data_IF_138527751977
#
_entry.id   IF_138527751977
#
_cell.length_a   1.000
_cell.length_b   1.000
_cell.length_c   1.000
_cell.angle_alpha   90.00
_cell.angle_beta   90.00
_cell.angle_gamma   90.00
#
_symmetry.space_group_name_H-M   'P 1'
#
loop_
_entity.id
_entity.type
_entity.pdbx_description
1 polymer ?
#
# COMPACT_ATOMS: atom_id res chain seq x y z
N UNK A 1 -5.15 -4.82 -23.85
CA UNK A 1 -5.90 -3.49 -24.09
C UNK A 1 -6.47 -3.11 -22.98
N UNK A 2 -7.25 -4.35 -21.94
CA UNK A 2 -8.05 -3.26 -20.73
C UNK A 2 -7.16 -3.20 -20.01
N UNK A 3 -5.96 -3.97 -19.80
CA UNK A 3 -4.84 -3.64 -18.71
C UNK A 3 -4.30 -1.84 -18.95
N UNK A 4 -4.24 -1.96 -20.06
CA UNK A 4 -3.20 -0.11 -20.15
C UNK A 4 -4.17 0.85 -19.87
N UNK A 5 -5.40 0.80 -20.09
CA UNK A 5 -6.38 1.78 -19.59
C UNK A 5 -6.47 1.72 -17.72
N UNK A 6 -6.87 0.25 -17.00
CA UNK A 6 -6.12 0.09 -15.59
C UNK A 6 -5.28 0.65 -15.40
N UNK A 7 -3.94 0.34 -15.76
CA UNK A 7 -3.08 1.40 -15.13
C UNK A 7 -2.54 2.24 -15.77
N UNK A 8 -3.28 3.02 -16.51
CA UNK A 8 -3.43 4.66 -16.84
C UNK A 8 -4.27 5.28 -15.52
N UNK A 9 -5.53 4.60 -15.47
CA UNK A 9 -6.18 5.16 -14.15
C UNK A 9 -5.66 5.10 -13.01
N UNK A 10 -4.95 3.82 -12.66
CA UNK A 10 -4.30 3.62 -11.24
C UNK A 10 -2.84 4.64 -11.11
N UNK A 11 -2.44 5.22 -11.57
CA UNK A 11 -1.00 6.05 -12.14
C UNK A 11 -1.15 7.78 -12.34
N UNK A 12 -2.28 7.48 -13.20
CA UNK A 12 -2.63 8.96 -13.99
C UNK A 12 -0.75 9.36 -15.11
N UNK A 13 -0.64 8.38 -15.74
CA UNK A 13 0.19 8.57 -16.80
C UNK A 13 -0.45 7.63 -17.72
N UNK A 14 0.80 8.15 -19.32
CA UNK A 14 0.34 7.43 -20.11
C UNK A 14 1.07 5.54 -20.10
N UNK A 15 0.68 4.73 -20.03
CA UNK A 15 1.64 3.10 -20.34
C UNK A 15 2.82 3.38 -20.37
N UNK A 16 2.89 4.37 -21.77
CA UNK A 16 3.93 4.24 -23.00
C UNK A 16 5.04 5.12 -21.94
N UNK A 17 4.90 5.72 -20.75
CA UNK A 17 5.55 6.61 -19.85
C UNK A 17 5.68 5.69 -18.66
N UNK A 18 5.32 4.78 -18.36
CA UNK A 18 5.45 3.81 -16.96
C UNK A 18 6.57 2.70 -17.38
N UNK A 19 7.30 2.76 -16.03
CA UNK A 19 8.42 1.42 -16.00
C UNK A 19 7.76 0.34 -16.49
N UNK A 20 8.57 -0.84 -17.19
CA UNK A 20 8.16 -1.81 -18.08
C UNK A 20 7.87 -2.79 -16.80
N UNK A 21 8.43 -2.87 -15.21
CA UNK A 21 8.33 -3.44 -14.14
C UNK A 21 6.78 -3.75 -13.57
N UNK A 22 6.06 -2.46 -13.77
CA UNK A 22 4.36 -2.16 -13.38
C UNK A 22 4.25 -3.29 -13.46
N UNK A 23 4.13 -3.68 -14.85
CA UNK A 23 3.09 -4.42 -15.69
C UNK A 23 3.32 -6.00 -15.51
N UNK A 24 4.88 -6.45 -15.44
CA UNK A 24 5.01 -7.54 -15.33
C UNK A 24 4.69 -8.83 -14.13
N UNK A 25 3.78 -7.49 -13.10
CA UNK A 25 2.90 -8.67 -12.32
C UNK A 25 2.23 -9.22 -12.35
N UNK A 26 1.43 -9.38 -13.64
CA UNK A 26 0.76 -10.12 -14.06
C UNK A 26 0.97 -10.87 -14.77
N UNK A 27 0.79 -12.47 -14.85
CA UNK A 27 1.31 -13.17 -15.63
C UNK A 27 -0.01 -13.83 -16.56
N UNK A 28 0.42 -13.90 -18.01
CA UNK A 28 -0.50 -14.45 -18.87
C UNK A 28 -0.43 -16.23 -18.70
N UNK A 29 -1.48 -16.93 -18.45
CA UNK A 29 -1.49 -18.15 -18.55
C UNK A 29 -2.38 -18.82 -19.88
N UNK A 30 -1.92 -19.67 -20.12
CA UNK A 30 -2.30 -20.84 -21.34
C UNK A 30 -2.78 -21.94 -20.67
N UNK A 31 -3.79 -21.53 -19.00
CA UNK A 31 -4.25 -22.65 -18.63
C UNK A 31 -5.74 -22.39 -18.05
N UNK A 32 -6.58 -23.19 -17.36
CA UNK A 32 -7.44 -22.78 -17.04
C UNK A 32 -7.82 -22.75 -15.25
N UNK A 33 -6.55 -21.57 -14.72
CA UNK A 33 -6.45 -21.06 -13.81
C UNK A 33 -6.41 -19.63 -13.38
N UNK A 34 -7.45 -18.86 -13.07
CA UNK A 34 -8.00 -18.44 -12.22
C UNK A 34 -7.54 -17.69 -10.86
N UNK A 35 -6.75 -18.45 -10.46
CA UNK A 35 -6.11 -18.28 -9.15
C UNK A 35 -4.93 -16.65 -9.69
N UNK A 36 -5.23 -15.34 -9.03
CA UNK A 36 -4.69 -14.74 -8.48
C UNK A 36 -3.34 -14.21 -8.53
N UNK A 37 -2.99 -15.41 -7.73
CA UNK A 37 -1.19 -15.58 -7.19
C UNK A 37 -0.86 -16.99 -7.54
N UNK A 38 0.30 -17.47 -7.50
CA UNK A 38 0.93 -18.69 -8.27
C UNK A 38 1.85 -18.93 -6.78
N UNK A 39 1.65 -18.20 -5.32
CA UNK A 39 2.17 -19.15 -4.23
C UNK A 39 1.62 -20.02 -3.62
N UNK A 40 2.77 -20.97 -3.28
CA UNK A 40 1.97 -22.31 -2.58
C UNK A 40 0.92 -22.06 -0.97
N UNK A 41 1.19 -20.68 -0.35
CA UNK A 41 0.23 -20.41 0.60
C UNK A 41 -0.54 -19.34 0.19
N UNK A 42 -1.45 -19.68 0.10
CA UNK A 42 -2.67 -18.48 0.21
C UNK A 42 -4.02 -18.41 0.90
N UNK A 43 -4.01 -16.91 2.58
CA UNK A 43 -4.89 -17.43 3.59
C UNK A 43 -4.96 -15.60 3.35
N UNK A 44 -6.11 -16.14 4.13
CA UNK A 44 -6.79 -15.16 4.63
C UNK A 44 -6.99 -15.01 6.58
N UNK A 45 -6.01 -14.65 7.39
CA UNK A 45 -6.44 -14.83 8.32
C UNK A 45 -7.87 -14.80 9.48
N UNK A 46 -8.51 -15.38 9.72
CA UNK A 46 -10.01 -15.77 10.63
C UNK A 46 -9.72 -14.82 11.23
N UNK A 47 -11.06 -13.87 11.30
CA UNK A 47 -11.23 -13.30 12.36
C UNK A 47 -10.49 -11.81 12.07
N UNK A 48 -9.80 -11.34 10.61
CA UNK A 48 -9.33 -10.40 10.53
C UNK A 48 -7.55 -10.29 10.40
N UNK A 49 -7.22 -9.46 10.00
CA UNK A 49 -5.65 -9.14 10.48
C UNK A 49 -5.51 -8.33 11.50
N UNK A 50 -6.34 -7.39 12.33
CA UNK A 50 -6.13 -7.06 13.51
C UNK A 50 -5.73 -8.54 14.41
N UNK A 51 -6.38 -9.27 14.41
CA UNK A 51 -6.14 -10.72 15.44
C UNK A 51 -4.97 -10.74 15.56
N UNK A 52 -4.31 -10.94 14.17
CA UNK A 52 -2.77 -11.41 14.23
C UNK A 52 -2.05 -10.30 14.54
N UNK A 53 -2.01 -9.29 14.33
CA UNK A 53 -0.91 -8.07 15.00
C UNK A 53 -1.42 -7.83 16.48
N UNK A 54 -3.01 -7.73 16.80
CA UNK A 54 -2.79 -7.73 18.15
C UNK A 54 -1.80 -9.13 19.13
N UNK A 55 -1.92 -10.24 18.24
CA UNK A 55 -1.41 -11.24 19.09
C UNK A 55 0.45 -11.09 18.59
N UNK A 56 0.87 -10.95 17.82
CA UNK A 56 2.14 -10.12 17.58
C UNK A 56 2.66 -9.19 18.85
N UNK A 57 1.66 -8.30 18.97
CA UNK A 57 1.77 -6.94 20.19
C UNK A 57 1.90 -7.51 21.52
N UNK A 58 1.33 -8.50 21.90
CA UNK A 58 0.63 -8.69 22.97
C UNK A 58 1.09 -8.91 24.11
N UNK A 59 2.48 -8.65 24.06
CA UNK A 59 3.52 -8.45 25.13
C UNK A 59 4.29 -7.46 25.00
N UNK A 60 4.26 -6.40 24.06
CA UNK A 60 4.86 -5.00 23.46
C UNK A 60 4.20 -4.07 24.08
N UNK A 61 4.66 -2.90 24.37
CA UNK A 61 3.99 -1.47 25.10
C UNK A 61 3.66 -0.62 23.58
N UNK A 62 2.73 -0.08 23.29
CA UNK A 62 2.09 0.49 22.19
C UNK A 62 1.45 1.20 22.62
N UNK A 63 1.98 2.65 22.02
CA UNK A 63 1.60 4.18 21.91
C UNK A 63 0.86 4.79 20.73
N UNK A 64 -0.18 4.48 20.59
CA UNK A 64 -1.27 4.85 19.45
C UNK A 64 -1.38 6.10 19.80
N UNK A 65 -1.63 7.08 18.37
CA UNK A 65 -1.89 8.40 18.11
C UNK A 65 -0.84 9.33 18.35
N UNK A 66 0.60 8.71 18.40
CA UNK A 66 1.57 9.62 18.70
C UNK A 66 2.35 9.69 17.10
N UNK A 67 2.85 10.98 16.98
CA UNK A 67 4.10 11.10 15.60
C UNK A 67 5.28 10.74 16.39
N UNK A 68 5.82 10.25 15.94
CA UNK A 68 7.35 10.01 16.13
C UNK A 68 8.03 11.19 16.14
N UNK A 69 7.98 11.93 15.14
CA UNK A 69 8.95 12.91 15.16
C UNK A 69 8.66 14.26 15.92
N UNK A 70 7.53 14.55 16.76
CA UNK A 70 7.33 14.76 17.74
C UNK A 70 7.91 15.23 19.08
N UNK A 71 8.62 13.43 19.06
CA UNK A 71 9.26 13.08 20.04
C UNK A 71 10.35 11.85 20.09
N UNK A 72 10.90 12.83 18.79
CA UNK A 72 12.04 11.93 18.03
C UNK A 72 13.42 12.05 19.10
N UNK A 73 13.49 12.99 19.90
CA UNK A 73 14.93 13.12 20.44
C UNK A 73 14.76 12.46 21.88
N UNK A 74 13.77 12.01 22.27
CA UNK A 74 12.97 11.47 23.54
C UNK A 74 13.02 10.11 23.16
N UNK A 75 12.54 9.30 22.07
CA UNK A 75 12.20 8.53 21.45
C UNK A 75 13.46 7.43 21.21
N UNK A 76 14.23 8.42 20.47
CA UNK A 76 15.98 8.06 20.18
C UNK A 76 16.85 7.88 21.52
N UNK A 77 16.24 8.80 22.66
CA UNK A 77 17.60 8.69 23.49
C UNK A 77 16.94 7.61 24.97
N UNK A 78 15.63 7.18 24.56
CA UNK A 78 14.89 5.88 25.29
C UNK A 78 15.53 4.18 24.82
N UNK A 79 15.99 4.75 23.67
CA UNK A 79 16.44 2.85 23.38
C UNK A 79 17.23 2.82 22.23
N UNK A 80 18.26 1.77 22.82
CA UNK A 80 19.67 1.60 22.42
C UNK A 80 19.52 1.62 20.20
N UNK A 81 18.69 1.04 20.06
CA UNK A 81 18.19 1.03 18.18
C UNK A 81 17.09 1.31 18.21
N UNK A 82 16.47 1.91 17.13
CA UNK A 82 15.67 2.32 16.80
C UNK A 82 14.98 2.25 15.25
N UNK A 83 13.94 0.91 15.29
CA UNK A 83 13.44 0.38 14.13
C UNK A 83 12.48 1.83 13.39
N UNK A 84 12.84 2.00 12.38
CA UNK A 84 11.91 3.37 11.32
C UNK A 84 11.79 2.87 10.00
N UNK A 85 9.68 2.34 10.38
CA UNK A 85 9.39 1.79 9.24
C UNK A 85 8.66 3.10 8.58
N UNK A 86 9.05 4.36 9.09
CA UNK A 86 8.02 5.69 8.03
C UNK A 86 8.88 6.14 6.54
N UNK A 87 8.39 7.00 6.11
CA UNK A 87 8.54 7.80 4.93
C UNK A 87 10.73 8.28 5.41
N UNK A 88 11.12 7.92 4.57
CA UNK A 88 12.49 8.58 4.72
C UNK A 88 13.07 9.51 4.26
N UNK A 89 12.47 10.11 3.33
CA UNK A 89 12.24 11.51 2.98
C UNK A 89 11.95 12.83 4.33
N UNK A 90 11.23 12.38 4.74
CA UNK A 90 10.64 12.73 6.07
C UNK A 90 11.64 12.67 7.24
N UNK A 91 11.96 11.59 7.18
CA UNK A 91 12.87 11.33 8.57
C UNK A 91 14.26 12.24 8.31
N UNK A 92 14.63 12.62 6.89
CA UNK A 92 15.54 13.46 6.83
C UNK A 92 15.24 14.75 6.30
N UNK A 93 14.08 15.50 6.53
CA UNK A 93 13.41 16.50 6.32
C UNK A 93 13.22 17.13 4.86
N UNK A 94 13.33 15.96 4.42
CA UNK A 94 12.90 16.29 3.03
C UNK A 94 14.56 16.79 2.02
N UNK A 95 15.52 16.42 2.82
CA UNK A 95 16.62 17.50 2.34
C UNK A 95 16.95 17.46 0.23
N UNK A 96 16.89 16.16 0.83
CA UNK A 96 17.35 16.02 -1.24
C UNK A 96 16.11 15.90 -1.87
N UNK A 97 15.18 16.13 -1.91
CA UNK A 97 13.83 16.16 -2.31
C UNK A 97 12.89 15.37 -1.66
N UNK A 98 11.19 15.40 -1.84
CA UNK A 98 10.38 14.70 -1.73
C UNK A 98 10.08 13.48 -2.67
N UNK A 99 9.93 12.32 -2.45
CA UNK A 99 9.84 10.65 -2.99
C UNK A 99 8.47 10.97 -3.23
N UNK A 100 8.12 11.19 -4.60
CA UNK A 100 6.29 10.55 -5.39
C UNK A 100 6.30 9.35 -4.44
N UNK A 101 4.45 9.60 -4.44
CA UNK A 101 3.94 8.15 -3.96
C UNK A 101 2.49 8.70 -4.65
N UNK A 102 2.08 7.59 -5.31
CA UNK A 102 0.55 7.62 -5.44
C UNK A 102 -0.35 6.77 -3.92
N UNK A 103 -1.60 7.70 -4.20
CA UNK A 103 -2.40 7.64 -2.99
C UNK A 103 -3.50 6.66 -3.25
N UNK A 104 -4.30 6.80 -2.01
CA UNK A 104 -5.64 6.02 -2.54
C UNK A 104 -6.98 6.18 -1.63
N UNK A 105 -8.19 6.72 -2.52
CA UNK A 105 -9.13 7.28 -1.42
C UNK A 105 -10.13 5.93 -1.20
N UNK A 106 -10.79 5.86 -0.32
CA UNK A 106 -11.73 4.63 -0.51
C UNK A 106 -13.31 5.16 -0.12
N UNK A 107 -14.41 5.01 -0.71
CA UNK A 107 -15.38 5.29 -0.18
C UNK A 107 -16.41 3.98 -0.03
N UNK A 108 -16.12 4.07 1.61
CA UNK A 108 -17.42 2.65 1.91
C UNK A 108 -18.67 2.90 1.66
N UNK A 109 -19.59 2.05 1.41
CA UNK A 109 -20.92 2.29 1.36
C UNK A 109 -21.94 0.87 1.59
N UNK A 110 -22.44 0.68 2.63
CA UNK A 110 -23.48 -0.61 3.58
C UNK A 110 -24.80 -0.78 2.61
N UNK A 111 -24.67 -2.25 1.76
CA UNK A 111 -26.07 -1.88 0.89
C UNK A 111 -26.89 -3.50 1.48
N UNK A 112 -28.50 -2.96 1.44
CA UNK A 112 -29.60 -3.48 2.20
C UNK A 112 -29.85 -4.72 0.87
N UNK A 113 -28.40 -5.59 0.87
CA UNK A 113 -28.93 -6.71 -0.12
C UNK A 113 -27.75 -7.64 0.55
N UNK A 114 -27.60 -9.30 0.56
CA UNK A 114 -26.54 -10.48 0.52
C UNK A 114 -25.53 -10.11 -0.46
N UNK A 115 -25.67 -9.59 -0.98
CA UNK A 115 -24.52 -10.40 -2.57
C UNK A 115 -24.82 -8.85 -3.39
N UNK A 116 -23.09 -7.72 -3.46
CA UNK A 116 -23.59 -6.66 -4.49
C UNK A 116 -22.76 -7.81 -5.65
N UNK A 117 -21.30 -7.82 -5.45
CA UNK A 117 -21.10 -8.63 -7.18
C UNK A 117 -20.35 -10.15 -7.00
N UNK A 118 -20.36 -10.87 -6.23
CA UNK A 118 -20.48 -12.39 -6.18
C UNK A 118 -18.79 -12.85 -6.31
N UNK A 119 -18.05 -11.48 -5.82
CA UNK A 119 -17.01 -11.76 -6.18
C UNK A 119 -16.10 -10.88 -4.76
N UNK A 120 -14.74 -11.54 -4.23
CA UNK A 120 -14.05 -10.35 -3.23
C UNK A 120 -13.84 -8.74 -3.83
N UNK A 121 -13.03 -9.12 -5.33
CA UNK A 121 -12.62 -7.84 -5.94
C UNK A 121 -12.66 -7.93 -7.34
N UNK A 122 -13.87 -7.05 -7.71
CA UNK A 122 -13.84 -6.53 -9.37
C UNK A 122 -13.28 -5.63 -9.69
N UNK A 123 -12.10 -5.98 -10.56
CA UNK A 123 -11.57 -4.55 -11.24
C UNK A 123 -12.30 -4.13 -12.23
N UNK A 124 -12.24 -2.29 -12.65
CA UNK A 124 -13.01 -1.65 -13.23
C UNK A 124 -12.24 -0.98 -14.50
N UNK A 125 -12.00 -1.49 -15.56
CA UNK A 125 -10.52 -0.98 -16.37
C UNK A 125 -11.39 -0.28 -17.96
N UNK A 126 -12.70 0.09 -17.72
CA UNK A 126 -13.32 1.28 -18.29
C UNK A 126 -12.50 2.63 -17.85
N UNK A 127 -12.38 3.84 -18.81
CA UNK A 127 -11.48 4.85 -18.84
C UNK A 127 -13.01 5.73 -18.15
N UNK A 128 -14.45 5.61 -18.60
CA UNK A 128 -15.43 6.28 -17.95
C UNK A 128 -15.56 5.97 -16.61
N UNK A 129 -15.62 4.86 -16.19
CA UNK A 129 -15.50 4.72 -14.26
C UNK A 129 -14.60 5.00 -13.61
N UNK A 130 -15.02 6.12 -12.89
CA UNK A 130 -13.91 6.88 -11.91
C UNK A 130 -12.84 6.03 -10.78
N UNK A 131 -13.80 4.81 -10.24
CA UNK A 131 -12.58 4.00 -9.65
C UNK A 131 -12.44 2.43 -10.33
N UNK A 132 -10.97 2.07 -9.58
CA UNK A 132 -10.49 1.15 -10.38
C UNK A 132 -10.70 -0.81 -9.79
N UNK A 133 -11.51 -0.21 -8.59
CA UNK A 133 -12.04 -1.51 -7.92
C UNK A 133 -12.80 -1.69 -7.13
N UNK A 134 -14.03 -2.19 -6.92
CA UNK A 134 -14.68 -2.51 -5.89
C UNK A 134 -14.40 -3.87 -5.08
N UNK A 135 -14.37 -3.73 -4.04
CA UNK A 135 -14.22 -4.48 -3.24
C UNK A 135 -15.55 -4.66 -1.91
N UNK A 136 -15.61 -6.15 -2.18
CA UNK A 136 -16.92 -6.88 -1.07
C UNK A 136 -16.48 -7.49 -0.66
N UNK A 137 -15.94 -7.08 1.09
CA UNK A 137 -15.01 -7.73 2.27
C UNK A 137 -15.46 -8.78 2.49
N UNK A 138 -16.64 -9.02 2.56
CA UNK A 138 -17.57 -10.28 3.43
C UNK A 138 -17.04 -11.61 2.54
N UNK A 139 -16.57 -11.41 1.13
CA UNK A 139 -16.24 -12.27 0.51
C UNK A 139 -14.57 -13.24 0.66
N UNK A 140 -14.00 -12.60 1.06
CA UNK A 140 -12.90 -12.95 2.02
C UNK A 140 -12.46 -13.71 3.12
N UNK A 141 -13.94 -13.65 4.00
CA UNK A 141 -14.41 -14.64 4.87
C UNK A 141 -15.48 -15.52 4.62
N UNK A 142 -16.10 -15.47 3.89
CA UNK A 142 -17.30 -16.17 3.55
C UNK A 142 -18.70 -15.63 3.90
N UNK A 143 -18.65 -14.73 4.56
CA UNK A 143 -19.85 -13.79 5.51
C UNK A 143 -21.33 -13.97 4.65
N UNK A 144 -22.09 -14.43 5.98
CA UNK A 144 -23.61 -14.78 5.62
C UNK A 144 -24.59 -13.91 6.27
N UNK A 145 -23.84 -12.72 6.49
CA UNK A 145 -24.60 -11.42 6.86
C UNK A 145 -25.71 -11.04 5.93
N UNK A 146 -27.12 -10.80 6.01
CA UNK A 146 -28.22 -9.96 4.73
C UNK A 146 -27.95 -9.10 4.57
N UNK A 147 -26.91 -8.27 4.99
CA UNK A 147 -26.33 -6.90 4.43
C UNK A 147 -24.51 -7.30 3.66
N UNK A 148 -24.60 -5.91 3.17
CA UNK A 148 -22.83 -6.38 2.44
C UNK A 148 -22.09 -4.68 2.41
N UNK A 149 -20.77 -4.99 2.80
CA UNK A 149 -20.12 -3.65 2.92
C UNK A 149 -19.30 -3.67 1.69
N UNK A 150 -19.23 -3.08 0.58
CA UNK A 150 -18.44 -2.33 -0.40
C UNK A 150 -17.40 -1.32 -0.18
N UNK A 151 -16.38 -1.27 -0.87
CA UNK A 151 -15.62 -0.67 -0.71
C UNK A 151 -15.33 0.07 -2.50
N UNK A 152 -15.47 1.17 -2.83
CA UNK A 152 -14.75 2.40 -4.00
C UNK A 152 -13.74 2.54 -3.49
N UNK A 153 -12.61 1.99 -4.80
CA UNK A 153 -11.08 2.52 -4.58
C UNK A 153 -10.99 3.66 -5.58
N UNK A 154 -10.18 4.63 -5.43
CA UNK A 154 -10.03 5.74 -6.42
C UNK A 154 -8.30 6.49 -6.36
N UNK A 155 -8.03 6.10 -7.76
CA UNK A 155 -6.26 6.36 -7.35
C UNK A 155 -6.73 7.58 -7.07
N UNK A 156 -5.15 8.50 -6.67
CA UNK A 156 -4.82 9.93 -6.38
C UNK A 156 -3.70 9.84 -6.51
N UNK A 157 -3.45 11.35 -7.35
CA UNK A 157 -1.91 11.63 -6.56
C UNK A 157 -1.49 11.88 -4.99
N UNK A 158 -0.67 11.68 -4.20
CA UNK A 158 -0.25 11.86 -3.20
C UNK A 158 0.68 13.07 -2.78
N UNK A 159 -0.35 13.65 -1.63
CA UNK A 159 0.43 15.14 -1.50
C UNK A 159 0.83 14.71 0.31
N UNK A 160 1.78 15.44 0.90
CA UNK A 160 1.89 15.69 2.24
C UNK A 160 0.91 15.47 3.29
N UNK A 161 0.58 14.71 3.94
CA UNK A 161 -0.80 14.67 4.68
C UNK A 161 -1.80 13.32 3.96
N UNK A 162 -1.26 13.31 3.17
CA UNK A 162 -2.05 11.72 2.62
C UNK A 162 -1.37 10.46 3.00
N UNK A 163 -1.89 9.28 2.71
CA UNK A 163 -1.06 8.05 2.87
C UNK A 163 -0.36 7.70 1.53
N UNK A 164 0.48 7.58 1.85
CA UNK A 164 1.27 6.51 0.84
C UNK A 164 1.42 5.34 0.40
N UNK A 165 0.96 4.91 -0.75
CA UNK A 165 0.58 3.55 -1.17
C UNK A 165 1.42 3.15 -2.15
N UNK A 166 2.08 3.41 -3.04
CA UNK A 166 2.96 3.41 -4.10
C UNK A 166 3.67 4.16 -4.87
N UNK A 167 4.89 3.61 -4.03
CA UNK A 167 6.46 4.56 -4.69
C UNK A 167 6.05 4.65 -6.06
N UNK A 168 6.51 5.43 -6.51
CA UNK A 168 6.84 5.91 -8.27
C UNK A 168 8.55 5.34 -8.17
N UNK A 169 9.02 4.51 -8.82
CA UNK A 169 10.13 3.98 -9.44
C UNK A 169 10.56 4.62 -10.66
N UNK A 170 10.50 5.64 -10.55
CA UNK A 170 11.72 6.42 -11.89
C UNK A 170 12.86 6.93 -11.70
N UNK A 171 13.57 7.35 -12.74
CA UNK A 171 15.06 7.50 -12.57
C UNK A 171 14.77 8.80 -11.53
N UNK A 172 13.65 9.75 -11.62
CA UNK A 172 14.17 11.03 -10.69
C UNK A 172 13.89 10.24 -9.16
N UNK A 173 13.00 9.57 -8.91
CA UNK A 173 13.04 8.95 -7.70
C UNK A 173 13.75 8.16 -7.34
N UNK A 174 14.55 7.16 -7.87
CA UNK A 174 15.53 6.75 -7.76
C UNK A 174 16.32 7.16 -7.04
N UNK A 175 16.94 8.56 -8.20
CA UNK A 175 18.23 9.31 -7.70
C UNK A 175 17.86 9.85 -6.70
N UNK A 176 17.16 10.32 -6.18
CA UNK A 176 16.41 10.92 -4.62
C UNK A 176 16.51 9.86 -3.69
N UNK A 177 16.14 8.89 -4.19
CA UNK A 177 15.83 7.74 -2.48
C UNK A 177 17.46 7.16 -2.22
N UNK A 178 18.25 6.90 -3.59
CA UNK A 178 19.82 6.63 -3.32
C UNK A 178 20.65 7.71 -2.57
N UNK A 179 20.52 8.76 -2.60
CA UNK A 179 21.39 9.78 -1.89
C UNK A 179 20.15 9.73 -0.41
N UNK A 180 19.15 9.61 0.05
CA UNK A 180 18.66 8.69 1.65
C UNK A 180 19.19 7.44 2.11
N UNK A 181 19.23 6.69 1.36
CA UNK A 181 19.54 5.45 1.26
C UNK A 181 21.08 5.30 1.72
N UNK A 182 22.11 6.02 1.27
CA UNK A 182 23.26 6.55 1.57
C UNK A 182 23.17 7.05 2.79
N UNK A 183 22.39 8.50 3.26
CA UNK A 183 22.58 8.67 4.27
C UNK A 183 22.32 7.15 5.55
N UNK A 184 20.98 7.01 5.63
CA UNK A 184 20.35 6.04 6.24
C UNK A 184 21.69 4.98 6.93
N UNK A 185 22.39 4.50 5.79
CA UNK A 185 23.47 3.45 6.01
C UNK A 185 24.51 4.47 6.80
N UNK A 186 24.95 5.52 7.17
CA UNK A 186 25.60 5.86 8.09
C UNK A 186 25.37 6.09 9.15
N UNK A 187 23.80 5.86 9.53
CA UNK A 187 23.13 5.93 10.81
C UNK A 187 23.39 4.67 11.93
N UNK A 188 24.36 4.33 12.90
CA UNK A 188 24.36 3.13 13.47
C UNK A 188 23.37 3.31 14.33
N UNK A 189 22.48 4.08 14.42
CA UNK A 189 21.21 3.64 15.79
C UNK A 189 20.23 3.66 15.69
N UNK A 190 20.13 3.85 13.61
CA UNK A 190 18.17 3.79 13.46
C UNK A 190 18.37 2.68 12.20
N UNK A 191 17.55 1.37 12.12
CA UNK A 191 17.67 0.28 11.15
C UNK A 191 15.77 1.10 10.43
N UNK A 192 16.69 1.70 9.01
CA UNK A 192 15.17 1.86 8.15
C UNK A 192 14.94 0.06 7.58
N UNK A 193 13.23 0.13 7.41
CA UNK A 193 13.02 -1.02 6.42
C UNK A 193 11.37 -1.08 6.46
N UNK A 194 11.04 -1.87 5.96
CA UNK A 194 10.05 -1.77 5.19
C UNK A 194 9.44 -1.16 4.44
N UNK A 195 8.19 -0.92 3.46
CA UNK A 195 7.83 0.28 2.57
C UNK A 195 7.80 1.19 2.20
N UNK A 196 7.65 2.21 2.78
CA UNK A 196 8.40 3.27 3.15
C UNK A 196 9.37 3.70 3.01
N UNK A 197 10.15 3.50 4.74
CA UNK A 197 11.67 3.51 4.30
C UNK A 197 12.80 2.87 3.59
N UNK A 198 12.25 2.00 2.83
CA UNK A 198 12.54 1.34 1.75
C UNK A 198 12.56 1.87 0.36
N UNK A 199 11.33 2.69 0.40
CA UNK A 199 11.10 2.96 -1.17
C UNK A 199 10.19 1.92 -1.95
N UNK A 200 9.95 1.17 -1.08
CA UNK A 200 9.81 -0.47 -1.90
C UNK A 200 8.45 -1.27 -1.88
N UNK A 201 7.64 -1.41 -2.92
CA UNK A 201 6.50 -1.80 -2.89
C UNK A 201 6.83 -3.73 -2.93
#
# INVERSE_FOLDING_TARGET
MLEAVHTEKQWERSATELPPFIIKRLPVRLTFDNNYFNDRYQVIPIGGYNVIIENILKDVEVGLGVDCFDYREELEASANKVAFTGMIDQYFDYKHGELEYRSLRFKHEVLDEENHQGNAVVNYTDREIPYTRIIEHKKFEYGLQPKTVITHEYPADWKRGDEPYYPINDEKNNAIFSKYHEEASQNDKVIFCGRLADYKY
#
